data_IF_776287954774
#
_entry.id   IF_776287954774
#
_cell.length_a   1.000
_cell.length_b   1.000
_cell.length_c   1.000
_cell.angle_alpha   90.00
_cell.angle_beta   90.00
_cell.angle_gamma   90.00
#
_symmetry.space_group_name_H-M   'P 1'
#
loop_
_entity.id
_entity.type
_entity.pdbx_description
1 polymer ?
#
# COMPACT_ATOMS: atom_id res chain seq x y z
N UNK A 1 15.24 -2.73 8.97
CA UNK A 1 13.90 -3.60 8.17
C UNK A 1 12.81 -2.94 7.70
N UNK A 2 12.74 -2.18 8.70
CA UNK A 2 11.02 -1.72 8.48
C UNK A 2 10.87 -0.61 7.53
N UNK A 3 12.16 0.42 7.54
CA UNK A 3 11.70 1.27 7.23
C UNK A 3 12.31 1.33 5.34
N UNK A 4 13.34 0.47 5.41
CA UNK A 4 13.56 0.15 4.01
C UNK A 4 12.70 -0.90 3.02
N UNK A 5 11.34 -1.85 3.66
CA UNK A 5 10.74 -2.45 3.28
C UNK A 5 9.42 -1.83 2.90
N UNK A 6 9.31 -0.19 3.63
CA UNK A 6 8.37 0.52 2.98
C UNK A 6 8.96 1.31 2.68
N UNK A 7 9.91 1.88 2.39
CA UNK A 7 10.62 2.28 1.44
C UNK A 7 10.33 2.01 -0.23
N UNK A 8 11.22 0.78 -0.14
CA UNK A 8 10.92 -0.09 -1.29
C UNK A 8 9.33 -0.47 -1.87
N UNK A 9 8.61 -0.87 -1.04
CA UNK A 9 7.13 -1.42 -1.55
C UNK A 9 5.86 -0.35 -1.25
N UNK A 10 6.09 0.83 -0.73
CA UNK A 10 5.27 1.61 -0.85
C UNK A 10 5.17 3.05 -1.40
N UNK A 11 6.64 3.69 -0.83
CA UNK A 11 6.90 5.03 -1.53
C UNK A 11 7.81 4.59 -2.84
N UNK A 12 8.72 3.69 -2.68
CA UNK A 12 9.03 3.17 -4.69
C UNK A 12 8.27 3.38 -5.51
N UNK A 13 7.31 2.32 -5.14
CA UNK A 13 6.01 2.52 -6.04
C UNK A 13 5.08 3.86 -6.34
N UNK A 14 4.76 4.29 -5.34
CA UNK A 14 4.02 5.73 -5.02
C UNK A 14 4.37 6.79 -5.77
N UNK A 15 6.37 6.95 -6.10
CA UNK A 15 7.10 8.03 -6.80
C UNK A 15 6.78 7.25 -8.03
N UNK A 16 7.13 6.15 -8.56
CA UNK A 16 7.52 5.55 -10.30
C UNK A 16 6.02 5.79 -10.79
N UNK A 17 5.06 5.64 -10.13
CA UNK A 17 3.52 5.66 -10.27
C UNK A 17 2.97 7.27 -10.74
N UNK A 18 3.35 7.98 -9.71
CA UNK A 18 3.29 9.39 -9.93
C UNK A 18 4.18 10.50 -10.82
N UNK A 19 5.59 9.67 -11.26
CA UNK A 19 6.66 9.95 -12.31
C UNK A 19 5.85 9.63 -13.41
N UNK A 20 5.33 8.25 -13.93
CA UNK A 20 4.88 7.88 -14.90
C UNK A 20 3.19 8.19 -15.14
N UNK A 21 2.75 8.60 -14.59
CA UNK A 21 0.88 8.87 -14.78
C UNK A 21 0.91 10.29 -15.92
N UNK A 22 1.68 11.29 -16.06
CA UNK A 22 1.73 11.66 -17.15
C UNK A 22 1.66 11.41 -18.10
N UNK A 23 3.24 10.36 -18.20
CA UNK A 23 3.11 9.45 -19.81
C UNK A 23 1.87 8.58 -20.07
N UNK A 24 1.46 7.91 -18.95
CA UNK A 24 0.42 6.93 -19.23
C UNK A 24 -0.94 7.55 -19.89
N UNK A 25 -0.93 8.62 -19.36
CA UNK A 25 -2.07 9.71 -20.16
C UNK A 25 -1.99 9.84 -21.18
N UNK A 26 -1.27 9.75 -22.27
CA UNK A 26 -0.91 9.67 -23.32
C UNK A 26 -1.03 8.63 -24.40
N UNK A 27 -1.41 7.20 -23.41
CA UNK A 27 -1.79 6.21 -24.08
C UNK A 27 -3.34 6.08 -23.77
N UNK A 28 -4.09 5.62 -25.37
CA UNK A 28 -5.56 4.99 -25.13
C UNK A 28 -5.53 3.57 -24.33
N UNK A 29 -4.55 3.08 -23.84
CA UNK A 29 -5.13 1.92 -22.97
C UNK A 29 -3.81 1.75 -21.95
N UNK A 30 -3.55 2.68 -21.07
CA UNK A 30 -2.65 2.12 -20.20
C UNK A 30 -3.01 1.28 -19.25
N UNK A 31 -2.43 0.70 -18.60
CA UNK A 31 -2.46 -0.27 -16.90
C UNK A 31 -1.46 0.04 -15.82
N UNK A 32 -2.08 0.25 -14.94
CA UNK A 32 -1.18 0.47 -13.36
C UNK A 32 -1.27 -0.94 -12.72
N UNK A 33 -0.80 -1.66 -12.51
CA UNK A 33 -0.64 -3.44 -11.60
C UNK A 33 0.01 -3.17 -10.47
N UNK A 34 -0.43 -2.81 -9.21
CA UNK A 34 0.66 -3.10 -8.30
C UNK A 34 0.67 -4.50 -7.74
N UNK A 35 2.01 -5.12 -7.95
CA UNK A 35 2.07 -6.34 -6.66
C UNK A 35 1.73 -6.51 -5.30
N UNK A 36 0.88 -7.35 -5.19
CA UNK A 36 0.61 -7.30 -3.41
C UNK A 36 1.13 -8.50 -2.94
N UNK A 37 0.45 -8.99 -1.80
CA UNK A 37 0.18 -10.45 -1.31
C UNK A 37 -0.96 -10.35 -0.61
N UNK A 38 -1.64 -11.77 -0.07
CA UNK A 38 -2.41 -12.12 0.66
C UNK A 38 -1.73 -11.47 2.09
N UNK A 39 -0.77 -11.46 2.41
CA UNK A 39 -0.26 -11.06 3.93
C UNK A 39 -0.66 -9.50 3.97
N UNK A 40 -0.63 -8.98 3.32
CA UNK A 40 -1.72 -7.55 2.99
C UNK A 40 -3.01 -7.38 3.51
N UNK A 41 -3.71 -8.29 4.05
CA UNK A 41 -5.20 -8.60 4.64
C UNK A 41 -4.75 -9.01 6.21
N UNK A 42 -3.81 -9.10 6.48
CA UNK A 42 -3.52 -9.57 7.79
C UNK A 42 -3.47 -8.39 9.07
N UNK A 43 -3.06 -7.31 8.00
CA UNK A 43 -2.90 -5.79 9.07
C UNK A 43 -4.46 -5.63 9.14
N UNK A 44 -5.21 -5.55 11.17
CA UNK A 44 -6.27 -5.81 10.77
C UNK A 44 -6.43 -3.93 11.03
N UNK A 45 -6.20 -3.35 10.36
CA UNK A 45 -5.99 -1.55 10.18
C UNK A 45 -7.02 -1.12 9.60
N UNK A 46 -8.71 -1.10 10.51
CA UNK A 46 -9.63 -0.45 9.85
C UNK A 46 -9.37 0.72 9.03
N UNK A 47 -8.81 1.70 9.54
CA UNK A 47 -8.27 2.91 8.80
C UNK A 47 -7.25 2.83 7.68
N UNK A 48 -7.44 1.74 6.84
CA UNK A 48 -7.36 1.21 5.21
C UNK A 48 -8.10 0.63 4.36
N UNK A 49 -9.23 0.32 4.86
CA UNK A 49 -10.63 -0.32 4.57
C UNK A 49 -11.76 0.98 4.69
N UNK A 50 -11.50 1.76 5.20
CA UNK A 50 -12.48 2.90 5.33
C UNK A 50 -11.94 3.54 4.10
N UNK A 51 -12.95 3.21 2.74
CA UNK A 51 -12.34 3.43 1.04
C UNK A 51 -13.18 5.20 1.05
N UNK A 52 -14.23 5.82 2.21
CA UNK A 52 -14.75 7.04 2.39
C UNK A 52 -13.61 7.71 2.49
N UNK A 53 -12.91 7.55 3.62
CA UNK A 53 -11.89 8.60 4.21
C UNK A 53 -10.34 8.20 3.30
N UNK A 54 -10.49 7.06 3.03
CA UNK A 54 -8.86 6.72 2.27
C UNK A 54 -8.23 7.76 1.36
N UNK A 55 -7.35 8.82 1.95
CA UNK A 55 -6.19 9.27 1.00
C UNK A 55 -5.47 9.01 1.23
N UNK A 56 -4.56 9.48 0.12
CA UNK A 56 -2.52 8.83 0.00
C UNK A 56 -2.06 10.13 1.59
N UNK A 57 -2.65 10.84 2.20
CA UNK A 57 -2.21 11.48 3.75
C UNK A 57 -2.47 10.52 4.40
N UNK A 58 -3.72 10.04 4.58
CA UNK A 58 -3.96 9.30 5.40
C UNK A 58 -3.46 7.75 5.34
N UNK A 59 -2.66 7.20 4.37
CA UNK A 59 -2.36 6.44 4.20
C UNK A 59 -0.53 6.42 4.77
N UNK A 60 -0.26 7.72 3.88
CA UNK A 60 1.49 8.17 5.05
C UNK A 60 1.72 8.24 6.22
N UNK A 61 -0.03 8.72 6.81
CA UNK A 61 -0.10 8.79 8.36
C UNK A 61 0.08 7.49 9.14
N UNK A 62 -0.08 6.50 8.83
CA UNK A 62 -0.59 5.10 9.14
C UNK A 62 0.92 4.45 9.35
N UNK A 63 1.60 5.13 8.22
CA UNK A 63 2.81 4.74 7.89
C UNK A 63 4.24 5.08 8.95
N UNK A 64 3.40 6.39 9.21
CA UNK A 64 4.52 7.31 9.98
C UNK A 64 4.47 6.67 11.32
N UNK A 65 3.26 6.45 11.95
CA UNK A 65 2.74 5.96 13.12
C UNK A 65 3.21 4.63 13.39
N UNK A 66 3.23 3.41 11.91
CA UNK A 66 3.91 1.86 12.38
C UNK A 66 5.32 2.09 12.70
N UNK A 67 5.95 3.85 11.86
CA UNK A 67 7.44 3.50 12.17
C UNK A 67 7.70 4.75 13.19
N UNK A 68 7.00 5.32 13.67
CA UNK A 68 7.39 5.55 15.31
C UNK A 68 6.94 4.26 16.28
N UNK A 69 6.06 3.42 16.40
CA UNK A 69 5.72 2.42 16.87
C UNK A 69 7.08 1.20 17.30
N UNK A 70 7.45 1.02 15.49
CA UNK A 70 8.53 0.14 15.48
C UNK A 70 9.86 0.73 16.00
N UNK A 71 9.65 2.22 16.50
CA UNK A 71 11.31 2.72 17.00
C UNK A 71 11.11 2.49 18.85
N UNK A 72 9.61 2.57 19.29
CA UNK A 72 9.05 3.11 20.76
C UNK A 72 8.85 1.60 20.99
N UNK A 73 9.10 0.42 20.48
CA UNK A 73 8.38 -0.88 20.45
C UNK A 73 7.31 -1.36 21.28
N UNK A 74 6.00 -0.62 20.43
CA UNK A 74 4.61 -0.47 20.62
C UNK A 74 3.71 -1.27 19.69
N UNK A 75 4.81 -1.87 19.03
CA UNK A 75 3.81 -2.87 18.09
C UNK A 75 2.80 -3.58 18.98
N UNK A 76 2.70 -4.34 20.22
CA UNK A 76 1.67 -5.16 20.69
C UNK A 76 0.52 -4.12 21.05
N UNK A 77 0.75 -2.90 21.61
CA UNK A 77 -0.12 -2.02 22.68
C UNK A 77 -0.98 -1.42 21.54
N UNK A 78 0.01 -0.91 20.14
CA UNK A 78 -1.13 -0.31 19.12
C UNK A 78 -1.94 -1.32 17.91
N UNK A 79 -1.83 -2.16 18.02
CA UNK A 79 -2.55 -3.76 17.60
C UNK A 79 -1.84 -3.85 16.15
N UNK A 80 -0.70 -3.86 16.02
CA UNK A 80 0.49 -3.62 15.39
C UNK A 80 0.54 -5.35 15.08
N UNK A 81 0.66 -5.88 13.70
CA UNK A 81 0.90 -7.23 12.97
C UNK A 81 2.83 -7.73 13.77
N UNK A 82 2.22 -8.76 15.11
CA UNK A 82 3.21 -9.30 15.66
C UNK A 82 4.09 -10.46 15.19
N UNK A 83 3.56 -10.78 13.95
CA UNK A 83 4.48 -11.45 13.04
C UNK A 83 6.01 -11.03 12.67
N UNK A 84 7.31 -12.18 12.72
CA UNK A 84 8.41 -11.59 12.34
C UNK A 84 8.63 -10.66 10.83
N UNK A 85 7.21 -10.95 9.90
CA UNK A 85 7.34 -10.05 8.39
C UNK A 85 6.05 -8.92 8.91
N UNK A 86 6.12 -8.54 9.87
CA UNK A 86 5.21 -7.19 10.29
C UNK A 86 4.97 -6.41 9.39
N UNK A 87 6.84 -5.31 9.05
CA UNK A 87 6.70 -4.73 7.99
C UNK A 87 6.43 -5.00 6.40
N UNK A 88 6.45 -6.12 5.98
CA UNK A 88 6.00 -6.55 4.86
C UNK A 88 4.37 -6.72 5.03
N UNK A 89 3.97 -7.20 5.95
CA UNK A 89 2.12 -7.47 6.17
C UNK A 89 2.18 -5.87 5.58
N UNK A 90 2.22 -4.82 6.86
CA UNK A 90 2.24 -3.24 6.40
C UNK A 90 2.45 -2.73 5.12
N UNK A 91 3.48 -2.86 4.68
CA UNK A 91 3.65 -2.37 3.36
C UNK A 91 2.79 -2.88 2.20
N UNK A 92 2.34 -4.22 2.76
CA UNK A 92 1.52 -4.89 1.39
C UNK A 92 -0.21 -4.06 1.25
N UNK A 93 -0.64 -4.28 2.89
CA UNK A 93 -1.80 -3.88 3.45
C UNK A 93 -2.15 -2.07 2.91
N UNK A 94 -0.65 -1.41 2.98
CA UNK A 94 -0.85 0.24 2.60
C UNK A 94 -0.88 0.47 1.18
N UNK A 95 -0.30 -0.55 0.56
CA UNK A 95 -0.25 -0.89 -1.28
C UNK A 95 -1.54 -1.34 -1.63
N UNK A 96 -2.62 -2.24 -0.86
CA UNK A 96 -3.49 -2.59 -1.05
C UNK A 96 -4.79 -1.04 -1.51
N UNK A 97 -4.51 -0.45 0.08
CA UNK A 97 -5.04 1.03 0.20
C UNK A 97 -4.83 1.85 -0.43
N UNK A 98 -3.60 2.16 -1.34
CA UNK A 98 -3.11 2.72 -2.26
C UNK A 98 -3.51 2.82 -3.68
N UNK A 99 -3.97 1.48 -3.84
CA UNK A 99 -4.62 1.20 -5.39
C UNK A 99 -6.09 1.61 -5.62
N UNK A 100 -6.72 1.33 -4.08
CA UNK A 100 -8.24 1.83 -3.90
C UNK A 100 -8.20 3.72 -4.36
N UNK A 101 -6.80 4.56 -3.48
CA UNK A 101 -7.03 6.06 -3.80
C UNK A 101 -6.95 6.09 -5.41
N UNK A 102 -5.70 5.24 -5.44
CA UNK A 102 -5.38 5.60 -7.58
C UNK A 102 -6.72 5.25 -8.38
N UNK A 103 -7.62 4.47 -8.38
CA UNK A 103 -8.52 4.07 -8.84
C UNK A 103 -9.73 5.27 -9.00
N UNK A 104 -9.75 6.55 -8.09
CA UNK A 104 -9.99 7.17 -8.44
C UNK A 104 -9.92 8.18 -8.92
N UNK A 105 -8.44 8.44 -9.45
CA UNK A 105 -7.37 9.48 -9.94
C UNK A 105 -7.47 9.07 -11.59
N UNK A 106 -7.64 7.77 -11.71
CA UNK A 106 -6.91 7.56 -12.80
C UNK A 106 -8.25 6.90 -13.78
N UNK A 107 -9.53 7.21 -13.73
CA UNK A 107 -11.14 7.68 -14.56
C UNK A 107 -10.50 6.56 -15.96
N UNK A 108 -9.76 6.16 -16.91
CA UNK A 108 -9.30 5.43 -17.88
C UNK A 108 -8.37 4.54 -17.80
N UNK A 109 -8.14 3.79 -16.90
CA UNK A 109 -6.99 2.89 -16.99
C UNK A 109 -7.70 1.80 -15.68
N UNK A 110 -7.44 0.30 -15.91
CA UNK A 110 -7.66 -0.93 -15.62
C UNK A 110 -6.52 -0.83 -14.53
N UNK A 111 -6.68 -0.97 -13.10
CA UNK A 111 -6.22 -1.19 -11.67
C UNK A 111 -6.14 -2.57 -11.17
N UNK A 112 -5.31 -3.25 -11.69
CA UNK A 112 -5.84 -4.83 -11.27
C UNK A 112 -4.78 -5.04 -10.23
N UNK A 113 -5.46 -6.23 -9.45
CA UNK A 113 -4.44 -6.74 -8.61
C UNK A 113 -3.70 -7.96 -8.84
N UNK A 114 -2.22 -8.20 -8.91
CA UNK A 114 -1.83 -9.50 -9.23
C UNK A 114 -1.43 -10.11 -7.68
N UNK A 115 -1.84 -11.51 -7.56
CA UNK A 115 -1.66 -12.21 -6.01
C UNK A 115 -1.01 -13.76 -6.72
N UNK A 116 0.26 -13.57 -6.34
CA UNK A 116 1.17 -15.13 -6.99
C UNK A 116 0.77 -15.91 -5.95
N UNK A 117 -0.14 -16.15 -5.76
CA UNK A 117 -1.25 -17.57 -5.52
C UNK A 117 -2.22 -18.29 -5.60
N UNK A 118 -2.56 -17.78 -6.66
CA UNK A 118 -3.59 -18.29 -7.81
C UNK A 118 -2.48 -19.26 -8.69
N UNK A 119 -1.76 -20.38 -8.28
CA UNK A 119 -1.68 -21.41 -9.03
C UNK A 119 -3.24 -21.65 -9.74
N UNK A 120 -3.57 -21.70 -10.96
CA UNK A 120 -4.75 -22.30 -11.88
C UNK A 120 -5.40 -23.72 -10.94
#
# INVERSE_FOLDING_TARGET
MVEECLKTNYYGTKRVTKTLVPLLQLSKSSRIVNITSNFGRLSSREELDDIDNLTEERIDEIIQLFLRDSKADKFRENGWPLAPSSAYIVSKAVMNAYKKTNGKKVSKHDSCELRPSRAC
#
